data_IF_090111988773
#
_entry.id   IF_090111988773
#
_cell.length_a   1.000
_cell.length_b   1.000
_cell.length_c   1.000
_cell.angle_alpha   90.00
_cell.angle_beta   90.00
_cell.angle_gamma   90.00
#
_symmetry.space_group_name_H-M   'P 1'
#
loop_
_entity.id
_entity.type
_entity.pdbx_description
1 polymer ?
#
# COMPACT_ATOMS: atom_id res chain seq x y z
N UNK A 1 6.64 5.21 -3.91
CA UNK A 1 6.52 3.79 -3.82
C UNK A 1 5.91 2.81 -3.19
N UNK A 2 5.41 2.29 -3.45
CA UNK A 2 4.09 1.20 -3.18
C UNK A 2 4.30 0.25 -2.15
N UNK A 3 6.22 -0.72 -2.41
CA UNK A 3 6.24 -1.90 -1.84
C UNK A 3 7.02 -1.28 -0.39
N UNK A 4 7.50 0.16 -0.60
CA UNK A 4 7.93 0.95 0.68
C UNK A 4 6.94 1.14 1.50
N UNK A 5 5.77 1.64 1.26
CA UNK A 5 4.45 1.74 1.74
C UNK A 5 3.78 0.57 2.46
N UNK A 6 3.55 -0.71 1.74
CA UNK A 6 3.15 -1.89 2.20
C UNK A 6 4.16 -2.49 3.37
N UNK A 7 5.96 -1.95 3.21
CA UNK A 7 6.43 -2.78 4.52
C UNK A 7 6.30 -2.05 5.70
N UNK A 8 6.24 -0.44 5.60
CA UNK A 8 5.47 0.14 6.75
C UNK A 8 4.25 0.32 7.72
N UNK A 9 3.49 -0.36 6.69
CA UNK A 9 2.22 -0.30 7.46
C UNK A 9 2.40 -1.33 7.93
N UNK A 10 2.82 -2.61 7.71
CA UNK A 10 3.26 -3.90 8.71
C UNK A 10 4.26 -4.21 9.35
N UNK A 11 5.28 -3.16 9.65
CA UNK A 11 5.85 -2.77 10.59
C UNK A 11 5.25 -1.96 11.68
N UNK A 12 4.27 -1.24 11.21
CA UNK A 12 3.31 0.18 12.37
C UNK A 12 2.45 -1.04 13.00
N UNK A 13 2.10 -1.96 12.69
CA UNK A 13 1.20 -3.01 12.99
C UNK A 13 1.75 -3.47 13.94
N UNK A 14 3.00 -4.28 13.24
CA UNK A 14 3.64 -5.59 14.40
C UNK A 14 4.49 -4.91 15.44
N UNK A 15 4.77 -3.46 15.44
CA UNK A 15 5.36 -2.39 16.90
C UNK A 15 4.12 -2.03 17.92
N UNK A 16 2.55 -2.09 17.41
CA UNK A 16 1.59 -1.68 18.07
C UNK A 16 1.65 -0.41 17.78
N UNK A 17 2.22 0.31 17.12
CA UNK A 17 1.94 1.84 16.69
C UNK A 17 0.65 2.00 15.93
N UNK A 18 0.26 1.14 15.31
CA UNK A 18 -0.97 1.18 14.80
C UNK A 18 -2.02 0.23 15.08
N UNK A 19 -3.26 0.05 15.73
CA UNK A 19 -3.91 -0.96 16.16
C UNK A 19 -3.77 -2.46 14.98
N UNK A 20 -4.28 -2.60 13.99
CA UNK A 20 -4.52 -3.14 12.88
C UNK A 20 -4.71 -2.80 11.57
N UNK A 21 -4.28 -3.36 10.49
CA UNK A 21 -4.61 -3.14 9.27
C UNK A 21 -6.34 -2.68 9.01
N UNK A 22 -6.81 -2.49 8.31
CA UNK A 22 -6.22 -1.52 6.93
C UNK A 22 -5.54 -0.20 7.68
N UNK A 23 -4.02 0.08 7.05
CA UNK A 23 -3.42 1.10 7.49
C UNK A 23 -3.47 2.14 6.46
N UNK A 24 -3.73 3.87 6.51
CA UNK A 24 -3.31 4.65 5.42
C UNK A 24 -2.09 5.13 5.77
N UNK A 25 -1.87 5.69 4.53
CA UNK A 25 -0.27 6.12 4.42
C UNK A 25 -0.32 7.29 3.40
N UNK A 26 0.15 8.11 3.69
CA UNK A 26 -0.09 9.70 3.26
C UNK A 26 1.40 9.62 2.38
N UNK A 27 1.58 9.69 1.32
CA UNK A 27 2.60 9.66 0.00
C UNK A 27 2.30 10.87 -0.32
N UNK A 28 3.44 11.36 -1.07
CA UNK A 28 3.84 12.56 -2.13
C UNK A 28 2.45 12.54 -3.52
N UNK A 29 2.52 10.67 -3.65
CA UNK A 29 1.51 10.49 -4.86
C UNK A 29 0.43 10.23 -4.43
N UNK A 30 -0.59 10.69 -3.18
CA UNK A 30 -1.48 10.90 -2.70
C UNK A 30 -1.63 9.36 -1.82
N UNK A 31 -3.14 9.10 -1.39
CA UNK A 31 -3.51 8.48 -0.41
C UNK A 31 -3.49 6.85 -0.58
N UNK A 32 -2.43 5.72 0.36
CA UNK A 32 -2.40 5.02 0.02
C UNK A 32 -2.93 4.11 1.10
N UNK A 33 -3.73 2.76 0.91
CA UNK A 33 -4.13 1.95 1.95
C UNK A 33 -3.65 0.26 1.93
N UNK A 34 -3.50 -0.24 2.71
CA UNK A 34 -2.70 -1.19 2.85
C UNK A 34 -2.96 -2.38 3.66
N UNK A 35 -4.31 -3.21 3.49
CA UNK A 35 -4.73 -4.46 4.00
C UNK A 35 -3.65 -5.74 3.78
N UNK A 36 -3.82 -6.41 5.36
CA UNK A 36 -3.13 -7.69 5.36
C UNK A 36 -3.73 -8.73 6.01
N UNK A 37 -3.71 -9.68 6.61
CA UNK A 37 -4.12 -10.57 7.66
C UNK A 37 -2.09 -10.65 8.68
N UNK A 38 -2.82 -11.26 9.43
CA UNK A 38 -1.86 -11.70 10.72
C UNK A 38 -1.04 -10.22 11.43
N UNK A 39 -0.38 -10.36 12.13
CA UNK A 39 0.76 -9.78 12.72
C UNK A 39 1.90 -10.01 12.43
N UNK A 40 2.32 -11.23 11.69
CA UNK A 40 3.20 -11.85 11.37
C UNK A 40 2.86 -13.15 11.39
N UNK A 41 3.21 -14.28 10.53
CA UNK A 41 3.74 -13.92 9.30
C UNK A 41 2.56 -13.49 8.55
N UNK A 42 2.72 -12.37 7.21
CA UNK A 42 1.62 -11.87 6.81
C UNK A 42 1.26 -12.16 5.28
N UNK A 43 -0.17 -12.10 5.42
CA UNK A 43 -0.64 -12.86 3.93
C UNK A 43 -1.48 -12.04 4.15
N UNK A 44 -2.33 -12.38 2.21
CA UNK A 44 -3.44 -11.38 2.11
C UNK A 44 -3.27 -9.92 1.56
N UNK A 45 -1.81 -9.90 1.54
CA UNK A 45 -1.45 -8.22 1.36
C UNK A 45 -1.87 -7.70 -0.19
N UNK A 46 -2.82 -6.50 0.50
CA UNK A 46 -3.55 -5.77 -0.62
C UNK A 46 -2.91 -3.98 -0.43
N UNK A 47 -2.40 -3.78 -1.49
CA UNK A 47 -2.11 -2.32 -2.05
C UNK A 47 -3.02 -1.87 -2.48
N UNK A 48 -4.03 -0.35 -2.30
CA UNK A 48 -5.11 0.37 -2.77
C UNK A 48 -4.23 1.60 -3.14
N UNK A 49 -4.67 2.39 -4.02
CA UNK A 49 -4.15 3.67 -4.22
C UNK A 49 -4.55 4.46 -5.83
N UNK A 50 -4.55 5.99 -5.71
CA UNK A 50 -5.14 6.99 -6.71
C UNK A 50 -4.20 6.08 -8.04
N UNK A 51 -4.87 6.12 -9.25
CA UNK A 51 -4.12 5.86 -11.14
C UNK A 51 -5.11 6.89 -11.64
N UNK A 52 -4.15 7.61 -12.07
CA UNK A 52 -4.76 8.62 -13.21
C UNK A 52 -4.27 8.39 -14.55
N UNK A 53 -5.01 8.20 -15.78
CA UNK A 53 -4.55 8.18 -17.04
C UNK A 53 -4.19 9.25 -17.83
N UNK A 54 -2.70 10.04 -17.79
CA UNK A 54 -2.27 10.89 -18.38
C UNK A 54 -2.39 10.96 -19.70
N UNK A 55 -2.10 10.17 -20.58
CA UNK A 55 -2.33 9.92 -21.99
C UNK A 55 -2.22 8.66 -22.29
N UNK A 56 -2.87 8.50 -23.66
CA UNK A 56 -3.41 7.18 -24.51
C UNK A 56 -2.52 7.12 -25.92
N UNK A 57 -2.15 6.47 -26.65
CA UNK A 57 -1.35 6.05 -27.72
C UNK A 57 -1.32 4.83 -27.91
N UNK A 58 -0.64 4.26 -29.06
CA UNK A 58 -0.11 3.47 -29.93
C UNK A 58 0.89 2.90 -30.23
N UNK A 59 1.73 1.51 -29.61
CA UNK A 59 2.72 1.30 -30.11
C UNK A 59 2.78 0.14 -31.35
N UNK A 60 3.42 0.62 -32.29
CA UNK A 60 3.60 -0.32 -33.35
C UNK A 60 5.34 -0.97 -32.91
N UNK A 61 4.80 -2.39 -32.61
CA UNK A 61 6.03 -3.53 -32.46
C UNK A 61 6.70 -3.65 -33.81
#
# INVERSE_FOLDING_TARGET
CGTGATAAAMVAVAQGWVPSAPVTIYAQGGILTVDFKGRGPFTDVVLTGPAVQVFKGKLQL
#
